data_IF_213048788783
#
_entry.id   IF_213048788783
#
_cell.length_a   1.000
_cell.length_b   1.000
_cell.length_c   1.000
_cell.angle_alpha   90.00
_cell.angle_beta   90.00
_cell.angle_gamma   90.00
#
_symmetry.space_group_name_H-M   'P 1'
#
loop_
_entity.id
_entity.type
_entity.pdbx_description
1 polymer ?
#
# COMPACT_ATOMS: atom_id res chain seq x y z
N UNK A 1 1.44 -3.97 23.53
CA UNK A 1 2.69 -3.20 22.46
C UNK A 1 1.89 -1.54 22.02
N UNK A 2 1.09 -2.10 21.47
CA UNK A 2 1.23 -0.92 20.03
C UNK A 2 0.44 0.41 21.53
N UNK A 3 -0.71 -0.06 22.08
CA UNK A 3 -0.91 0.68 23.00
C UNK A 3 -0.74 0.90 24.14
N UNK A 4 0.37 0.15 24.71
CA UNK A 4 1.50 0.50 25.43
C UNK A 4 2.58 1.49 25.48
N UNK A 5 2.86 1.83 23.99
CA UNK A 5 3.87 3.15 23.59
C UNK A 5 2.69 4.34 23.25
N UNK A 6 1.58 4.22 22.50
CA UNK A 6 0.71 5.22 22.66
C UNK A 6 0.16 5.58 24.13
N UNK A 7 0.11 5.10 24.75
CA UNK A 7 -0.06 5.74 26.20
C UNK A 7 1.15 6.34 26.91
N UNK A 8 2.29 5.80 26.68
CA UNK A 8 3.75 6.66 27.11
C UNK A 8 3.78 8.14 27.15
N UNK A 9 3.26 8.22 25.63
CA UNK A 9 3.30 9.59 24.67
C UNK A 9 1.78 10.38 24.67
N UNK A 10 0.88 9.55 25.53
CA UNK A 10 0.07 10.20 26.00
C UNK A 10 -0.81 10.55 24.59
N UNK A 11 -0.75 9.78 23.55
CA UNK A 11 -1.66 9.61 22.38
C UNK A 11 -2.83 8.63 22.82
N UNK A 12 -3.79 8.51 21.88
CA UNK A 12 -4.85 7.86 22.01
C UNK A 12 -4.60 6.63 20.82
N UNK A 13 -4.72 5.45 21.62
CA UNK A 13 -4.73 4.40 20.11
C UNK A 13 -5.67 3.69 19.31
N UNK A 14 -5.77 4.01 18.22
CA UNK A 14 -6.58 3.81 17.06
C UNK A 14 -6.42 2.88 16.45
N UNK A 15 -6.87 1.74 15.98
CA UNK A 15 -6.36 0.39 15.01
C UNK A 15 -7.41 -0.34 14.35
N UNK A 16 -7.03 -0.78 13.02
CA UNK A 16 -8.27 -1.40 12.43
C UNK A 16 -8.13 -2.68 12.97
N UNK A 17 -9.63 -3.34 13.03
CA UNK A 17 -10.46 -4.42 13.62
C UNK A 17 -9.07 -5.75 13.49
N UNK A 18 -8.94 -6.09 11.76
CA UNK A 18 -7.81 -6.55 11.24
C UNK A 18 -6.06 -6.78 11.89
N UNK A 19 -5.92 -5.13 12.45
CA UNK A 19 -4.40 -5.10 12.74
C UNK A 19 -4.78 -5.72 14.46
N UNK A 20 -5.91 -5.14 14.94
CA UNK A 20 -5.88 -5.69 16.67
C UNK A 20 -6.23 -7.10 16.83
N UNK A 21 -6.29 -7.62 15.86
CA UNK A 21 -6.28 -9.49 15.69
C UNK A 21 -4.99 -10.15 15.34
N UNK A 22 -4.68 -9.62 15.01
CA UNK A 22 -3.12 -9.99 14.70
C UNK A 22 -1.85 -10.43 15.59
N UNK A 23 -1.78 -11.26 16.29
CA UNK A 23 -0.52 -12.31 17.00
C UNK A 23 0.87 -11.28 16.54
N UNK A 24 1.16 -10.70 17.58
CA UNK A 24 2.56 -10.15 17.59
C UNK A 24 3.88 -11.72 17.93
N UNK A 25 4.50 -11.66 16.87
CA UNK A 25 5.61 -12.24 17.79
C UNK A 25 6.49 -11.69 18.44
N UNK A 26 7.15 -12.55 19.49
CA UNK A 26 7.81 -11.70 20.19
C UNK A 26 8.98 -11.01 18.96
N UNK A 27 9.05 -9.39 19.75
CA UNK A 27 9.86 -8.15 18.72
C UNK A 27 10.57 -7.25 20.08
N UNK A 28 11.71 -7.44 20.03
CA UNK A 28 12.48 -6.58 20.67
C UNK A 28 13.14 -5.09 20.26
N UNK A 29 12.75 -3.92 20.94
CA UNK A 29 13.07 -2.62 20.85
C UNK A 29 14.81 -2.83 21.29
N UNK A 30 15.12 -2.75 20.19
CA UNK A 30 17.44 -2.55 20.33
C UNK A 30 17.71 -1.81 19.86
N UNK A 31 18.39 -0.96 20.62
CA UNK A 31 18.73 0.65 19.95
C UNK A 31 17.82 1.66 19.19
N UNK A 32 16.35 1.24 19.11
CA UNK A 32 15.88 2.18 18.07
C UNK A 32 14.76 2.90 19.01
N UNK A 33 14.55 3.92 18.49
CA UNK A 33 12.87 5.12 19.15
C UNK A 33 11.77 3.93 18.97
N UNK A 34 11.10 4.95 19.97
CA UNK A 34 10.16 3.91 19.72
C UNK A 34 8.91 4.36 18.71
N UNK A 35 9.36 5.79 17.55
CA UNK A 35 8.74 5.91 16.64
C UNK A 35 9.27 5.06 15.41
N UNK A 36 10.66 4.94 15.44
CA UNK A 36 11.21 4.24 14.58
C UNK A 36 10.69 2.28 14.60
N UNK A 37 10.66 2.14 16.20
CA UNK A 37 10.14 0.24 16.06
C UNK A 37 8.98 0.72 15.74
N UNK A 38 7.90 1.24 15.78
CA UNK A 38 6.46 1.41 15.59
C UNK A 38 6.30 1.50 13.95
N UNK A 39 7.29 2.47 13.42
CA UNK A 39 7.41 2.46 11.92
C UNK A 39 7.77 1.35 10.79
N UNK A 40 8.98 0.28 11.43
CA UNK A 40 8.91 -0.79 11.63
C UNK A 40 8.27 -1.98 11.36
N UNK A 41 7.37 -1.87 12.40
CA UNK A 41 6.77 -2.90 13.02
C UNK A 41 5.66 -2.98 12.28
N UNK A 42 4.79 -1.55 11.62
CA UNK A 42 3.80 -1.17 10.57
C UNK A 42 4.39 -1.77 9.44
N UNK A 43 6.29 -1.48 8.92
CA UNK A 43 6.05 -2.01 7.70
C UNK A 43 6.08 -3.65 7.42
N UNK A 44 6.39 -4.49 8.61
CA UNK A 44 6.49 -5.55 8.62
C UNK A 44 5.23 -6.63 8.72
N UNK A 45 4.01 -5.34 8.90
CA UNK A 45 3.20 -6.15 8.74
C UNK A 45 2.18 -5.49 8.13
N UNK A 46 2.65 -4.72 6.83
CA UNK A 46 1.83 -4.53 5.70
C UNK A 46 0.54 -3.29 6.23
N UNK A 47 1.40 -2.42 7.46
CA UNK A 47 0.09 -1.54 7.89
C UNK A 47 1.57 -0.01 7.62
N UNK A 48 0.57 0.85 8.10
CA UNK A 48 1.30 2.02 8.11
C UNK A 48 0.74 2.79 9.69
N UNK A 49 2.02 3.54 10.25
CA UNK A 49 1.41 3.74 11.44
C UNK A 49 1.68 5.66 11.28
N UNK A 50 0.76 5.84 12.01
CA UNK A 50 0.97 7.97 11.67
C UNK A 50 -0.15 8.48 12.97
N UNK A 51 0.46 9.86 13.35
CA UNK A 51 -0.37 10.25 14.53
C UNK A 51 -0.39 11.79 13.89
N UNK A 52 -2.10 11.69 14.40
CA UNK A 52 -2.89 12.63 13.73
C UNK A 52 -3.95 13.18 15.14
N UNK A 53 -3.97 14.30 15.24
CA UNK A 53 -5.13 15.14 16.17
C UNK A 53 -4.95 14.53 17.53
N UNK A 54 -3.61 14.00 17.79
CA UNK A 54 -3.22 13.38 19.41
C UNK A 54 -3.89 11.55 19.92
N UNK A 55 -3.69 10.94 18.28
CA UNK A 55 -4.44 9.97 17.95
C UNK A 55 -3.41 9.02 17.56
N UNK A 56 -2.81 7.86 17.74
CA UNK A 56 -1.93 7.06 16.90
C UNK A 56 -2.89 6.24 16.19
N UNK A 57 -2.40 6.34 15.24
CA UNK A 57 -3.42 5.56 13.99
C UNK A 57 -2.32 4.48 13.50
N UNK A 58 -2.99 3.01 13.30
CA UNK A 58 -2.26 1.71 12.88
C UNK A 58 -3.17 1.26 11.39
N UNK A 59 -2.73 0.98 10.23
CA UNK A 59 -4.07 0.59 9.80
C UNK A 59 -3.20 -0.01 8.21
N UNK A 60 -3.51 -0.94 7.93
CA UNK A 60 -3.13 -1.46 6.21
C UNK A 60 -3.53 -0.05 5.19
N UNK A 61 -3.11 0.44 4.11
CA UNK A 61 -2.46 1.50 3.04
C UNK A 61 -4.00 1.05 2.35
N UNK A 62 -4.52 1.73 1.43
CA UNK A 62 -5.67 1.86 0.61
C UNK A 62 -6.96 0.86 0.69
N UNK A 63 -7.56 0.95 1.61
CA UNK A 63 -8.53 0.49 2.55
C UNK A 63 -10.08 1.75 2.54
N UNK A 64 -9.21 3.21 2.15
CA UNK A 64 -10.47 4.16 2.03
C UNK A 64 -11.61 3.82 2.87
N UNK A 65 -11.32 3.83 3.76
CA UNK A 65 -12.07 3.34 4.95
C UNK A 65 -11.51 3.81 6.18
N UNK A 66 -12.08 4.86 7.22
CA UNK A 66 -12.00 4.64 8.42
C UNK A 66 -11.54 3.65 9.03
N UNK A 67 -10.63 3.74 10.43
CA UNK A 67 -10.40 2.91 11.79
C UNK A 67 -11.46 2.09 11.96
N UNK A 68 -12.73 3.19 11.86
CA UNK A 68 -14.05 1.90 12.28
C UNK A 68 -14.69 0.96 11.25
N UNK A 69 -14.19 1.57 10.25
CA UNK A 69 -14.66 0.37 9.19
C UNK A 69 -15.72 1.09 8.12
N UNK A 70 -15.68 2.32 8.08
CA UNK A 70 -17.25 3.14 7.61
C UNK A 70 -15.94 3.89 6.37
N UNK A 71 -16.81 3.74 5.27
CA UNK A 71 -16.25 4.24 3.56
C UNK A 71 -15.89 5.45 3.90
N UNK A 72 -14.79 5.80 3.58
CA UNK A 72 -14.95 7.45 3.58
C UNK A 72 -15.09 8.19 2.53
N UNK A 73 -15.79 9.07 2.02
CA UNK A 73 -16.65 10.54 1.07
C UNK A 73 -15.69 10.42 0.41
N UNK A 74 -16.36 10.01 -1.13
CA UNK A 74 -15.62 10.21 -2.14
C UNK A 74 -15.58 11.46 -2.80
N UNK A 75 -14.32 12.23 -2.95
CA UNK A 75 -14.17 13.52 -3.98
C UNK A 75 -14.22 13.64 -4.91
N UNK A 76 -14.72 14.28 -5.61
CA UNK A 76 -14.33 14.67 -7.03
C UNK A 76 -13.79 16.16 -7.37
N UNK A 77 -13.00 15.63 -8.17
CA UNK A 77 -12.07 16.27 -8.99
C UNK A 77 -12.04 17.02 -10.05
N UNK A 78 -12.04 17.88 -10.71
CA UNK A 78 -12.53 18.18 -12.01
C UNK A 78 -11.35 19.10 -12.76
N UNK A 79 -10.53 19.23 -13.64
CA UNK A 79 -9.33 19.61 -14.65
C UNK A 79 -9.57 20.92 -14.31
N UNK A 80 -10.56 22.05 -13.97
CA UNK A 80 -10.48 23.35 -13.56
C UNK A 80 -10.31 23.73 -12.37
N UNK A 81 -10.15 22.57 -11.68
CA UNK A 81 -9.63 22.96 -9.87
C UNK A 81 -7.83 23.02 -9.85
N UNK A 82 -7.58 22.47 -10.67
CA UNK A 82 -5.93 22.25 -10.61
C UNK A 82 -5.42 23.01 -12.11
N UNK A 83 -4.24 23.49 -11.91
CA UNK A 83 -3.23 24.20 -12.64
C UNK A 83 -2.22 23.68 -13.62
N UNK A 84 -1.61 22.52 -12.75
CA UNK A 84 -0.70 21.78 -13.41
C UNK A 84 -1.15 19.98 -12.86
N UNK A 85 -0.79 19.17 -13.35
CA UNK A 85 -1.06 17.48 -13.24
C UNK A 85 0.53 17.17 -13.87
N UNK A 86 0.42 15.35 -13.72
CA UNK A 86 1.53 15.03 -13.72
C UNK A 86 0.36 13.25 -13.54
N UNK A 87 0.83 12.65 -14.68
CA UNK A 87 0.67 11.12 -14.88
C UNK A 87 1.64 10.18 -15.22
N UNK A 88 2.34 9.24 -14.71
CA UNK A 88 3.10 8.50 -14.71
C UNK A 88 2.13 6.97 -14.89
N UNK A 89 2.53 5.78 -15.27
CA UNK A 89 1.94 4.78 -15.60
C UNK A 89 3.65 4.04 -15.57
N UNK A 90 3.95 3.48 -14.63
CA UNK A 90 5.01 2.20 -14.30
C UNK A 90 4.85 0.73 -15.40
N UNK A 91 5.67 0.58 -16.04
CA UNK A 91 5.43 -0.79 -16.87
C UNK A 91 5.05 -1.88 -16.13
N UNK A 92 3.78 -2.48 -16.64
CA UNK A 92 3.04 -3.15 -16.21
C UNK A 92 3.89 -4.51 -15.61
N UNK A 93 4.67 -4.98 -16.69
CA UNK A 93 5.39 -6.16 -15.98
C UNK A 93 6.91 -6.10 -15.97
N UNK A 94 7.31 -4.52 -14.89
CA UNK A 94 8.52 -4.77 -14.18
C UNK A 94 8.57 -5.77 -13.33
N UNK A 95 7.50 -6.66 -12.27
CA UNK A 95 7.75 -7.41 -11.69
C UNK A 95 6.17 -8.37 -11.73
N UNK A 96 6.82 -9.55 -11.69
CA UNK A 96 5.61 -11.18 -11.85
C UNK A 96 5.65 -11.45 -10.67
N UNK A 97 5.95 -10.88 -9.75
CA UNK A 97 5.77 -11.55 -8.19
C UNK A 97 6.61 -11.19 -6.91
N UNK A 98 6.55 -11.39 -5.89
CA UNK A 98 7.13 -11.12 -4.78
C UNK A 98 8.07 -12.50 -4.46
N UNK A 99 9.19 -12.82 -4.18
CA UNK A 99 10.03 -13.91 -3.35
C UNK A 99 10.08 -13.52 -2.24
N UNK A 100 9.90 -14.55 -0.69
CA UNK A 100 10.41 -14.05 0.31
C UNK A 100 11.47 -15.37 1.01
N UNK A 101 12.35 -15.23 1.81
CA UNK A 101 12.87 -16.48 2.10
C UNK A 101 12.97 -16.45 3.57
N UNK A 102 12.42 -18.04 3.87
CA UNK A 102 12.82 -18.14 5.42
C UNK A 102 13.50 -19.41 5.82
N UNK A 103 13.60 -18.94 7.92
CA UNK A 103 14.51 -20.57 7.78
C UNK A 103 14.02 -21.11 8.23
N UNK A 104 14.03 -22.43 8.01
CA UNK A 104 13.59 -23.29 8.91
C UNK A 104 14.35 -24.12 10.28
N UNK A 105 14.19 -23.45 11.42
CA UNK A 105 14.71 -24.71 12.34
C UNK A 105 14.75 -25.64 12.54
N UNK A 106 13.75 -26.34 12.23
CA UNK A 106 13.92 -27.98 12.38
C UNK A 106 14.05 -28.53 10.77
N UNK A 107 14.26 -28.37 9.76
CA UNK A 107 15.08 -28.36 8.61
C UNK A 107 15.88 -27.82 8.10
N UNK A 108 17.27 -27.21 8.38
CA UNK A 108 18.56 -26.89 7.86
C UNK A 108 18.25 -26.24 5.97
N UNK A 109 17.22 -26.71 5.54
CA UNK A 109 16.89 -25.86 4.42
C UNK A 109 16.11 -24.69 4.26
N UNK A 110 16.46 -23.42 3.81
CA UNK A 110 15.81 -22.13 3.38
C UNK A 110 14.49 -22.54 2.59
N UNK A 111 13.47 -22.48 2.80
CA UNK A 111 12.01 -22.52 1.83
C UNK A 111 11.99 -21.10 1.40
N UNK A 112 11.44 -21.20 0.46
CA UNK A 112 10.57 -20.07 -0.42
C UNK A 112 9.90 -19.85 -0.66
N UNK A 113 8.87 -18.76 -0.04
CA UNK A 113 7.52 -18.49 0.12
C UNK A 113 7.09 -17.46 -1.71
N UNK A 114 6.70 -17.72 -2.72
CA UNK A 114 6.50 -17.14 -3.57
C UNK A 114 4.70 -16.74 -3.91
N UNK A 115 4.98 -15.31 -4.09
CA UNK A 115 3.40 -14.73 -4.29
C UNK A 115 3.37 -14.41 -6.00
N UNK A 116 2.52 -14.83 -6.56
CA UNK A 116 2.59 -14.63 -8.20
C UNK A 116 1.54 -14.10 -8.34
N UNK A 117 1.26 -13.32 -9.50
CA UNK A 117 0.22 -12.79 -10.08
C UNK A 117 -0.69 -14.37 -11.10
N UNK A 118 -1.68 -14.10 -10.85
CA UNK A 118 -2.46 -15.26 -11.51
C UNK A 118 -3.38 -14.51 -12.28
N UNK A 119 -3.04 -15.13 -13.96
CA UNK A 119 -3.48 -14.64 -15.16
C UNK A 119 -4.66 -15.44 -15.32
N UNK A 120 -6.05 -14.85 -15.67
CA UNK A 120 -6.92 -15.48 -15.94
C UNK A 120 -7.69 -15.94 -17.23
N UNK A 121 -7.58 -17.70 -17.18
CA UNK A 121 -7.59 -18.55 -18.03
C UNK A 121 -8.61 -18.29 -18.87
N UNK A 122 -8.69 -17.70 -20.30
CA UNK A 122 -9.61 -17.80 -21.65
C UNK A 122 -8.97 -19.45 -21.95
N UNK A 123 -9.96 -19.93 -21.93
CA UNK A 123 -10.32 -21.85 -21.94
C UNK A 123 -10.29 -21.29 -24.19
N UNK A 124 -9.30 -22.16 -24.10
CA UNK A 124 -9.30 -23.14 -25.50
C UNK A 124 -8.21 -23.92 -25.65
N UNK A 125 -8.61 -24.95 -25.87
CA UNK A 125 -7.82 -26.87 -26.13
C UNK A 125 -6.58 -26.49 -27.22
N UNK A 126 -5.38 -26.71 -27.11
CA UNK A 126 -4.64 -27.85 -27.80
C UNK A 126 -4.07 -28.53 -27.31
N UNK A 127 -3.93 -29.85 -27.22
CA UNK A 127 -2.89 -30.71 -26.79
C UNK A 127 -1.86 -30.86 -27.83
N UNK A 128 0.26 -30.49 -27.21
CA UNK A 128 0.96 -30.60 -27.58
C UNK A 128 2.24 -29.97 -27.24
N UNK A 129 2.51 -31.52 -26.99
CA UNK A 129 4.51 -31.91 -26.33
C UNK A 129 5.41 -31.13 -26.73
N UNK A 130 5.99 -29.97 -25.83
CA UNK A 130 6.63 -28.69 -26.52
C UNK A 130 7.03 -27.53 -25.62
N UNK A 131 7.79 -27.15 -24.87
CA UNK A 131 7.40 -26.12 -24.34
C UNK A 131 6.66 -25.20 -24.51
N UNK A 132 5.63 -24.68 -23.95
CA UNK A 132 4.81 -23.46 -23.99
C UNK A 132 5.08 -22.56 -23.08
N UNK A 133 5.68 -21.38 -22.76
CA UNK A 133 6.09 -20.04 -22.46
C UNK A 133 5.27 -19.09 -23.03
N UNK A 134 4.21 -19.43 -21.60
CA UNK A 134 3.24 -17.60 -21.92
C UNK A 134 3.43 -16.95 -20.26
N UNK A 135 4.29 -16.04 -20.21
CA UNK A 135 4.42 -14.92 -19.16
C UNK A 135 5.88 -15.68 -18.49
N UNK A 136 6.92 -15.14 -18.50
CA UNK A 136 7.80 -15.65 -17.72
C UNK A 136 8.35 -15.36 -16.56
N UNK A 137 8.58 -16.60 -15.91
CA UNK A 137 9.75 -15.64 -14.70
C UNK A 137 10.48 -15.10 -14.15
N UNK A 138 10.76 -14.18 -15.61
CA UNK A 138 11.88 -13.41 -15.74
C UNK A 138 11.93 -12.15 -14.77
N UNK A 139 11.30 -11.39 -13.86
CA UNK A 139 10.96 -10.61 -13.16
C UNK A 139 10.49 -10.50 -11.71
N UNK A 140 11.15 -11.28 -10.23
CA UNK A 140 10.47 -11.31 -9.16
C UNK A 140 11.38 -10.76 -8.43
N UNK A 141 10.44 -9.81 -7.58
CA UNK A 141 11.16 -8.98 -6.51
C UNK A 141 11.26 -10.16 -5.24
N UNK A 142 12.89 -10.30 -5.25
CA UNK A 142 13.38 -10.95 -3.96
C UNK A 142 13.68 -10.36 -2.72
N UNK A 143 13.03 -10.55 -1.91
CA UNK A 143 12.94 -9.96 -0.59
C UNK A 143 14.42 -10.32 -0.34
N UNK A 144 15.55 -9.53 0.34
CA UNK A 144 17.15 -9.87 1.36
C UNK A 144 16.65 -10.46 2.03
N UNK A 145 15.81 -9.89 2.62
CA UNK A 145 15.84 -10.04 4.32
C UNK A 145 14.90 -11.61 4.98
N UNK A 146 15.49 -12.71 5.62
CA UNK A 146 15.41 -14.16 5.44
C UNK A 146 14.44 -14.16 6.63
N UNK A 147 13.51 -14.36 6.95
CA UNK A 147 12.35 -14.15 7.88
C UNK A 147 12.58 -15.63 8.66
N UNK A 148 11.94 -15.13 10.03
CA UNK A 148 12.27 -16.28 11.13
C UNK A 148 11.34 -17.50 10.72
N UNK A 149 9.90 -17.13 10.24
CA UNK A 149 8.43 -17.94 10.09
C UNK A 149 8.06 -18.03 8.81
N UNK A 150 7.27 -18.84 8.06
CA UNK A 150 6.58 -19.19 6.71
C UNK A 150 5.73 -17.89 7.10
N UNK A 151 4.75 -17.97 8.08
CA UNK A 151 3.88 -16.79 8.27
C UNK A 151 4.39 -15.45 8.00
N UNK A 152 5.51 -15.02 8.65
CA UNK A 152 6.34 -13.89 8.75
C UNK A 152 6.19 -13.65 6.79
N UNK A 153 7.21 -14.54 6.41
CA UNK A 153 7.59 -14.30 4.90
C UNK A 153 6.31 -14.37 4.05
N UNK A 154 5.31 -15.03 4.13
CA UNK A 154 4.14 -15.01 2.95
C UNK A 154 3.67 -13.55 3.35
N UNK A 155 3.85 -12.93 4.59
CA UNK A 155 2.83 -11.45 4.88
C UNK A 155 3.27 -10.62 4.46
N UNK A 156 5.18 -10.68 4.55
CA UNK A 156 5.93 -9.23 3.74
C UNK A 156 5.98 -9.55 2.17
N UNK A 157 5.78 -10.83 1.72
CA UNK A 157 5.33 -10.88 0.00
C UNK A 157 4.67 -10.34 -0.37
N UNK A 158 3.11 -10.74 0.54
CA UNK A 158 2.09 -10.23 0.00
C UNK A 158 2.07 -8.57 0.34
N UNK A 159 2.21 -7.83 1.15
CA UNK A 159 2.37 -6.37 1.70
C UNK A 159 3.21 -5.80 0.57
N UNK A 160 4.53 -6.44 0.32
CA UNK A 160 5.28 -5.76 -1.15
C UNK A 160 4.55 -5.80 -2.16
N UNK A 161 3.69 -7.16 -2.42
CA UNK A 161 3.35 -7.64 -3.70
C UNK A 161 1.96 -6.23 -3.71
N UNK A 162 1.21 -6.02 -2.65
CA UNK A 162 0.42 -5.10 -2.66
C UNK A 162 0.80 -3.66 -2.95
N UNK A 163 1.83 -3.51 -2.25
CA UNK A 163 2.56 -2.08 -2.48
C UNK A 163 3.21 -1.99 -4.26
N UNK A 164 3.60 -2.68 -4.86
CA UNK A 164 4.21 -2.53 -5.97
C UNK A 164 3.06 -2.79 -6.54
N UNK A 165 2.12 -3.28 -6.55
CA UNK A 165 1.07 -3.22 -7.33
C UNK A 165 0.09 -1.35 -7.10
N UNK A 166 -0.38 -1.17 -5.97
CA UNK A 166 -0.42 0.11 -6.14
C UNK A 166 0.14 1.34 -6.90
N UNK A 167 1.51 0.61 -6.32
CA UNK A 167 2.58 2.23 -7.47
C UNK A 167 2.74 2.16 -9.20
N UNK A 168 1.57 0.61 -9.74
CA UNK A 168 1.82 1.17 -10.99
C UNK A 168 1.23 2.44 -11.56
N UNK A 169 0.58 3.16 -10.66
CA UNK A 169 -0.21 4.21 -11.82
C UNK A 169 0.29 5.39 -10.51
N UNK A 170 0.46 6.56 -10.57
CA UNK A 170 0.29 7.64 -10.19
C UNK A 170 0.19 8.45 -10.88
N UNK A 171 -0.34 9.79 -10.24
CA UNK A 171 -1.31 11.06 -10.69
C UNK A 171 -1.07 12.13 -9.33
N UNK A 172 -0.18 13.01 -9.83
CA UNK A 172 -0.09 14.61 -8.69
C UNK A 172 -0.88 15.44 -9.72
N UNK A 173 -1.86 16.16 -8.73
CA UNK A 173 -2.70 17.49 -8.84
C UNK A 173 -2.12 18.56 -8.54
N UNK A 174 -1.74 19.99 -8.50
CA UNK A 174 -1.75 21.01 -7.71
C UNK A 174 -2.73 21.66 -7.93
N UNK A 175 -3.95 21.81 -7.03
CA UNK A 175 -4.85 22.37 -7.13
C UNK A 175 -4.85 23.88 -6.79
N UNK A 176 -5.37 25.06 -7.53
CA UNK A 176 -5.27 26.40 -7.17
C UNK A 176 -5.92 26.93 -5.92
N UNK A 177 -6.70 26.14 -5.81
CA UNK A 177 -7.74 26.41 -4.34
C UNK A 177 -7.29 25.16 -3.23
N UNK A 178 -6.32 25.95 -2.46
CA UNK A 178 -6.30 25.22 -1.43
C UNK A 178 -7.41 24.21 -0.40
N UNK A 179 -7.26 23.52 0.11
CA UNK A 179 -8.43 22.33 0.31
C UNK A 179 -8.27 21.56 1.90
N UNK A 180 -8.05 22.45 2.87
CA UNK A 180 -7.86 21.70 4.11
C UNK A 180 -8.84 20.71 4.78
N UNK A 181 -9.45 20.31 4.00
CA UNK A 181 -10.81 19.12 4.35
C UNK A 181 -10.17 17.60 3.61
N UNK A 182 -8.98 17.96 2.80
CA UNK A 182 -8.68 16.79 2.20
C UNK A 182 -7.75 15.93 3.20
N UNK A 183 -7.84 14.84 3.50
CA UNK A 183 -6.77 13.72 3.47
C UNK A 183 -6.54 12.31 2.59
N UNK A 184 -5.51 11.67 3.07
CA UNK A 184 -5.04 10.18 3.00
C UNK A 184 -6.36 9.66 3.08
N UNK A 185 -6.20 8.70 2.26
CA UNK A 185 -7.30 7.55 2.19
C UNK A 185 -8.59 7.65 1.32
N UNK A 186 -8.54 9.34 1.09
CA UNK A 186 -9.90 9.46 0.68
C UNK A 186 -9.77 9.10 -0.62
N UNK A 187 -11.23 8.24 -0.91
CA UNK A 187 -11.27 7.91 -2.50
C UNK A 187 -11.45 9.02 -3.52
N UNK A 188 -10.65 9.13 -4.73
CA UNK A 188 -11.17 10.37 -5.36
C UNK A 188 -11.53 9.84 -7.29
N UNK A 189 -12.38 10.77 -7.34
CA UNK A 189 -12.31 10.50 -8.67
C UNK A 189 -11.78 11.84 -9.63
N UNK A 190 -11.34 11.72 -10.44
CA UNK A 190 -10.78 12.53 -11.58
C UNK A 190 -11.85 12.80 -12.74
N UNK A 191 -11.86 14.31 -13.05
CA UNK A 191 -13.15 14.58 -14.55
C UNK A 191 -12.21 15.13 -15.65
N UNK A 192 -12.11 15.46 -16.83
CA UNK A 192 -12.23 16.08 -17.45
C UNK A 192 -10.54 15.95 -17.96
N UNK A 193 -9.98 14.93 -17.49
CA UNK A 193 -8.56 14.12 -18.26
C UNK A 193 -8.58 13.21 -19.22
N UNK A 194 -7.83 12.67 -19.55
CA UNK A 194 -7.77 11.73 -21.14
C UNK A 194 -8.62 10.53 -19.76
N UNK A 195 -9.04 9.85 -21.03
CA UNK A 195 -10.09 8.40 -20.82
C UNK A 195 -9.78 7.65 -19.99
N UNK A 196 -8.23 6.80 -19.53
CA UNK A 196 -7.46 6.30 -18.80
C UNK A 196 -7.17 6.78 -17.50
N UNK A 197 -7.36 8.15 -17.51
CA UNK A 197 -7.34 8.68 -16.00
C UNK A 197 -8.54 8.63 -15.46
N UNK A 198 -9.60 9.09 -16.22
CA UNK A 198 -11.30 9.37 -15.60
C UNK A 198 -12.20 7.88 -14.95
N UNK A 199 -11.41 7.14 -15.62
CA UNK A 199 -12.12 5.49 -15.44
C UNK A 199 -11.14 5.14 -14.13
N UNK A 200 -10.31 5.19 -13.81
CA UNK A 200 -9.30 4.80 -12.97
C UNK A 200 -10.13 5.23 -11.43
N UNK A 201 -10.38 4.66 -10.27
CA UNK A 201 -10.27 4.49 -9.26
C UNK A 201 -9.44 5.37 -8.47
N UNK A 202 -9.09 6.26 -8.12
CA UNK A 202 -7.70 6.65 -7.41
C UNK A 202 -8.05 7.02 -5.66
N UNK A 203 -7.04 6.79 -5.45
CA UNK A 203 -7.19 6.88 -3.44
C UNK A 203 -5.80 7.92 -3.26
N UNK A 204 -5.98 8.79 -2.30
CA UNK A 204 -5.24 10.17 -1.73
C UNK A 204 -4.14 9.51 -1.11
N UNK A 205 -2.69 9.49 -1.43
CA UNK A 205 -1.91 9.04 -0.71
C UNK A 205 -0.85 10.40 0.11
N UNK A 206 -0.70 11.10 -0.38
CA UNK A 206 -0.22 12.46 0.04
C UNK A 206 -0.88 13.67 -0.27
N UNK A 207 -0.91 14.83 0.69
CA UNK A 207 -1.35 15.74 1.08
C UNK A 207 -0.77 17.31 1.30
N UNK A 208 0.01 17.59 0.96
CA UNK A 208 0.98 18.68 0.93
C UNK A 208 0.16 20.13 0.88
N UNK A 209 -0.32 20.96 1.98
CA UNK A 209 -0.70 22.22 2.06
C UNK A 209 0.82 23.17 2.32
N UNK A 210 0.40 24.36 1.18
CA UNK A 210 1.58 25.31 1.02
C UNK A 210 1.14 26.41 1.27
N UNK A 211 1.28 27.87 1.96
CA UNK A 211 0.64 28.83 2.21
C UNK A 211 1.88 29.86 2.28
N UNK A 212 1.88 30.49 1.13
CA UNK A 212 2.75 31.57 1.31
C UNK A 212 2.06 32.87 0.61
N UNK A 213 3.11 34.07 0.17
CA UNK A 213 2.47 35.00 -0.18
C UNK A 213 1.65 35.17 -1.65
N UNK A 214 1.27 33.77 -2.82
CA UNK A 214 0.35 33.89 -3.66
C UNK A 214 -0.73 33.31 -3.09
N UNK A 215 -0.73 32.87 -1.80
CA UNK A 215 -1.86 32.14 -0.91
C UNK A 215 -1.91 30.60 -0.63
N UNK A 216 -2.94 29.92 0.11
CA UNK A 216 -3.54 28.67 0.33
C UNK A 216 -3.33 27.64 -1.18
N UNK A 217 -2.39 26.72 -1.04
CA UNK A 217 -2.48 25.80 -2.20
C UNK A 217 -2.32 24.26 -1.65
N UNK A 218 -2.96 23.27 -2.86
CA UNK A 218 -2.54 22.26 -2.16
C UNK A 218 -2.37 21.12 -2.90
N UNK A 219 -0.88 20.86 -3.23
CA UNK A 219 -0.58 19.48 -3.96
C UNK A 219 -1.31 18.13 -3.54
N UNK A 220 -1.76 17.09 -4.25
CA UNK A 220 -1.61 16.09 -4.07
C UNK A 220 -1.81 14.81 -5.40
N UNK A 221 -1.12 13.74 -4.53
CA UNK A 221 -0.56 12.53 -4.81
C UNK A 221 -1.68 11.58 -4.64
N UNK A 222 -1.80 10.81 -6.06
CA UNK A 222 -2.93 9.54 -6.14
C UNK A 222 -2.25 8.51 -6.56
N UNK A 223 -2.75 7.73 -5.84
CA UNK A 223 -2.30 6.21 -6.70
C UNK A 223 -3.65 5.59 -6.81
N UNK A 224 -3.38 4.29 -8.06
CA UNK A 224 -4.65 3.40 -7.85
C UNK A 224 -4.91 2.61 -6.91
N UNK A 225 -6.48 2.42 -6.67
CA UNK A 225 -6.99 1.66 -5.95
C UNK A 225 -7.12 0.28 -7.20
N UNK A 226 -6.55 -0.64 -6.12
CA UNK A 226 -6.86 -2.09 -6.69
C UNK A 226 -7.85 -2.85 -5.93
N UNK A 227 -8.64 -3.42 -6.58
CA UNK A 227 -9.74 -4.59 -6.14
C UNK A 227 -9.18 -5.29 -5.46
N UNK A 228 -9.33 -5.82 -4.51
CA UNK A 228 -9.15 -7.01 -3.70
C UNK A 228 -8.93 -8.40 -4.55
N UNK A 229 -9.62 -8.28 -5.69
CA UNK A 229 -9.87 -9.70 -6.36
C UNK A 229 -8.78 -10.16 -7.31
N UNK A 230 -7.69 -9.34 -7.46
CA UNK A 230 -6.28 -10.21 -8.07
C UNK A 230 -5.20 -10.47 -7.11
N UNK A 231 -5.75 -10.55 -5.92
CA UNK A 231 -4.57 -11.31 -4.95
C UNK A 231 -5.06 -12.85 -4.34
N UNK A 232 -4.75 -14.27 -5.46
CA UNK A 232 -4.85 -15.38 -4.83
C UNK A 232 -3.23 -15.61 -4.81
#
# INVERSE_FOLDING_TARGET
MVKTLAARHKLTPVMSQAMARTKLAHSDQSQESDGSFLTRLAREHGAVMAVKQGKMLFFKQGQNQTLSGKPLPALTLTRQQGDSHQFTLADRDAYTGVVAHWLNTRKVKSEAVRVKRKRKKRSTNTEKQGDYLIGSEENVLVLCHTYVSKHNAERAARANWERLQRGVATFSITLSRGRAELSPEMPVKVSGFKREIDQAAWTLVTVTHTLNSSGFTTALELEVKIDALEME
#
